data_IF_639289215428
#
_entry.id   IF_639289215428
#
_cell.length_a   1.000
_cell.length_b   1.000
_cell.length_c   1.000
_cell.angle_alpha   90.00
_cell.angle_beta   90.00
_cell.angle_gamma   90.00
#
_symmetry.space_group_name_H-M   'P 1'
#
loop_
_entity.id
_entity.type
_entity.pdbx_description
1 polymer ?
#
# COMPACT_ATOMS: atom_id res chain seq x y z
N UNK A 1 1.94 -16.53 -56.94
CA UNK A 1 2.62 -17.11 -55.40
C UNK A 1 3.77 -16.41 -54.97
N UNK A 2 3.56 -15.72 -53.60
CA UNK A 2 4.63 -15.00 -52.83
C UNK A 2 3.92 -15.22 -51.31
N UNK A 3 5.71 -17.06 -51.26
CA UNK A 3 5.84 -16.73 -49.75
C UNK A 3 6.20 -16.03 -49.16
N UNK A 4 5.53 -16.06 -47.49
CA UNK A 4 5.93 -14.66 -46.72
C UNK A 4 6.89 -15.64 -45.62
N UNK A 5 8.01 -15.28 -45.82
CA UNK A 5 9.30 -15.24 -44.77
C UNK A 5 9.02 -14.81 -43.22
N UNK A 6 8.68 -15.40 -42.22
CA UNK A 6 8.31 -14.94 -40.79
C UNK A 6 9.62 -14.90 -40.35
N UNK A 7 10.04 -14.05 -39.56
CA UNK A 7 11.42 -13.92 -39.06
C UNK A 7 10.98 -14.32 -37.46
N UNK A 8 11.75 -15.09 -37.43
CA UNK A 8 12.03 -16.01 -35.77
C UNK A 8 12.36 -14.94 -34.46
N UNK A 9 11.39 -14.28 -33.71
CA UNK A 9 12.05 -13.15 -32.45
C UNK A 9 11.48 -13.79 -31.53
N UNK A 10 13.05 -14.44 -30.83
CA UNK A 10 12.23 -15.12 -29.36
C UNK A 10 12.54 -13.81 -28.57
N UNK A 11 10.94 -14.31 -27.61
CA UNK A 11 10.54 -13.02 -26.66
C UNK A 11 11.68 -13.19 -25.57
N UNK A 12 12.02 -11.76 -25.57
CA UNK A 12 12.66 -11.85 -23.71
C UNK A 12 11.73 -12.06 -22.69
N UNK A 13 12.18 -12.68 -21.65
CA UNK A 13 11.57 -13.00 -20.34
C UNK A 13 11.09 -12.06 -20.08
N UNK A 14 9.77 -11.98 -20.08
CA UNK A 14 9.12 -10.31 -19.22
C UNK A 14 9.76 -10.97 -17.79
N UNK A 15 10.19 -9.83 -17.10
CA UNK A 15 10.13 -9.26 -15.67
C UNK A 15 8.37 -9.57 -15.34
N UNK A 16 7.88 -10.54 -14.55
CA UNK A 16 7.08 -10.42 -14.05
C UNK A 16 6.91 -9.69 -13.30
N UNK A 17 5.79 -8.49 -13.79
CA UNK A 17 5.91 -7.41 -12.44
C UNK A 17 5.22 -8.15 -11.16
N UNK A 18 6.01 -8.72 -10.38
CA UNK A 18 5.24 -9.46 -9.12
C UNK A 18 4.54 -8.49 -8.07
N UNK A 19 3.66 -9.03 -8.53
CA UNK A 19 2.37 -8.34 -7.96
C UNK A 19 2.37 -8.59 -6.44
N UNK A 20 2.83 -7.44 -5.88
CA UNK A 20 3.47 -7.49 -4.24
C UNK A 20 1.94 -7.91 -3.25
N UNK A 21 0.45 -7.42 -3.80
CA UNK A 21 -0.55 -7.84 -3.44
C UNK A 21 -0.96 -9.15 -3.33
N UNK A 22 -0.65 -10.15 -4.39
CA UNK A 22 -0.40 -11.67 -4.11
C UNK A 22 0.33 -12.24 -3.31
N UNK A 23 0.99 -11.60 -2.59
CA UNK A 23 2.09 -11.92 -1.45
C UNK A 23 1.74 -12.33 -1.01
N UNK A 24 0.19 -11.49 0.19
CA UNK A 24 -0.56 -11.47 1.60
C UNK A 24 -1.81 -11.85 1.17
N UNK A 25 -2.01 -12.50 2.68
CA UNK A 25 -3.55 -13.24 2.55
C UNK A 25 -4.08 -11.97 3.09
N UNK A 26 -5.89 -12.21 2.92
CA UNK A 26 -6.92 -11.58 2.62
C UNK A 26 -7.03 -10.89 3.92
N UNK A 27 -7.01 -11.70 4.63
CA UNK A 27 -6.49 -10.91 6.27
C UNK A 27 -5.67 -10.37 6.47
N UNK A 28 -4.17 -9.99 6.36
CA UNK A 28 -3.37 -9.01 6.15
C UNK A 28 -3.55 -8.07 5.18
N UNK A 29 -4.53 -8.23 4.32
CA UNK A 29 -4.80 -7.13 3.25
C UNK A 29 -5.49 -5.95 4.15
N UNK A 30 -6.25 -6.99 5.12
CA UNK A 30 -7.45 -5.75 5.56
C UNK A 30 -6.80 -5.42 6.67
N UNK A 31 -5.66 -6.08 7.73
CA UNK A 31 -5.72 -5.08 8.99
C UNK A 31 -4.30 -4.26 8.02
N UNK A 32 -3.73 -4.51 7.13
CA UNK A 32 -3.26 -3.23 6.30
C UNK A 32 -4.16 -1.92 6.42
N UNK A 33 -5.07 -2.41 5.58
CA UNK A 33 -6.42 -1.25 5.20
C UNK A 33 -6.60 -0.71 6.29
N UNK A 34 -6.89 -1.56 7.51
CA UNK A 34 -7.60 -1.04 8.84
C UNK A 34 -6.47 -0.26 9.66
N UNK A 35 -5.66 -0.46 9.60
CA UNK A 35 -4.52 0.49 10.11
C UNK A 35 -3.88 2.10 9.59
N UNK A 36 -3.83 1.61 8.16
CA UNK A 36 -4.11 2.76 7.44
C UNK A 36 -5.18 3.92 7.06
N UNK A 37 -6.20 3.19 7.61
CA UNK A 37 -7.61 3.95 7.97
C UNK A 37 -7.71 4.70 9.36
N UNK A 38 -6.82 4.07 10.08
CA UNK A 38 -6.89 4.59 11.53
C UNK A 38 -5.64 5.49 11.83
N UNK A 39 -4.81 5.73 10.69
CA UNK A 39 -3.66 7.39 10.51
C UNK A 39 -4.13 7.96 9.75
N UNK A 40 -4.76 7.62 8.71
CA UNK A 40 -4.98 8.74 7.81
C UNK A 40 -6.22 9.12 8.27
N UNK A 41 -5.59 10.39 8.85
CA UNK A 41 -7.23 11.19 9.74
C UNK A 41 -7.76 12.09 8.73
N UNK A 42 -7.05 12.53 7.56
CA UNK A 42 -7.71 13.41 6.81
C UNK A 42 -8.12 13.11 5.64
N UNK A 43 -7.92 11.79 5.50
CA UNK A 43 -8.84 10.63 4.68
C UNK A 43 -8.70 10.84 3.41
N UNK A 44 -7.31 11.40 2.66
CA UNK A 44 -6.71 11.77 1.18
C UNK A 44 -6.48 10.39 0.64
N UNK A 45 -6.55 9.67 1.18
CA UNK A 45 -5.41 7.97 1.00
C UNK A 45 -4.03 8.27 0.73
N UNK A 46 -3.06 8.98 1.68
CA UNK A 46 -2.06 9.77 2.15
C UNK A 46 -1.49 9.53 3.29
N UNK A 47 -0.40 9.04 3.59
CA UNK A 47 -0.38 8.86 5.08
C UNK A 47 0.71 10.42 5.37
N UNK A 48 0.62 11.49 5.57
CA UNK A 48 1.21 12.59 5.46
C UNK A 48 2.25 12.69 7.25
N UNK A 49 2.94 13.78 7.20
CA UNK A 49 3.14 14.10 8.25
C UNK A 49 2.29 14.50 9.40
N UNK A 50 1.64 15.29 9.17
CA UNK A 50 0.34 15.53 9.65
C UNK A 50 -0.66 14.67 10.36
N UNK A 51 -1.18 13.49 9.49
CA UNK A 51 -1.73 12.64 10.40
C UNK A 51 -0.98 11.92 11.23
N UNK A 52 0.56 11.60 10.68
CA UNK A 52 1.18 11.47 11.97
C UNK A 52 1.64 12.12 13.12
N UNK A 53 1.66 13.16 13.24
CA UNK A 53 1.76 14.23 14.35
C UNK A 53 0.37 14.70 15.12
N UNK A 54 -1.01 14.25 14.20
CA UNK A 54 -2.25 14.34 14.72
C UNK A 54 -2.42 12.63 15.71
N UNK A 55 -2.07 11.71 15.20
CA UNK A 55 -2.32 10.59 15.48
C UNK A 55 -1.23 10.61 16.96
N UNK A 56 -0.10 11.11 17.22
CA UNK A 56 0.82 10.96 18.37
C UNK A 56 0.21 11.92 19.14
N UNK A 57 -0.11 12.95 19.05
CA UNK A 57 -0.77 13.83 19.39
C UNK A 57 -2.19 13.22 20.60
N UNK A 58 -3.13 12.99 19.89
CA UNK A 58 -3.99 12.14 20.58
C UNK A 58 -3.63 10.93 21.33
N UNK A 59 -2.59 10.35 21.13
CA UNK A 59 -1.96 9.14 22.16
C UNK A 59 -1.36 9.96 23.26
N UNK A 60 -0.36 11.15 23.41
CA UNK A 60 0.09 11.63 24.62
C UNK A 60 -1.20 13.31 24.61
N UNK A 61 -2.27 12.99 24.26
CA UNK A 61 -3.44 13.53 25.34
C UNK A 61 -3.94 12.95 26.22
N UNK A 62 -4.33 11.78 25.62
CA UNK A 62 -4.57 10.68 26.87
C UNK A 62 -3.89 10.42 28.03
N UNK A 63 -2.62 10.94 28.08
CA UNK A 63 -1.71 10.76 29.16
C UNK A 63 -2.24 11.75 30.30
N UNK A 64 -2.24 12.71 29.88
CA UNK A 64 -1.91 14.12 30.44
C UNK A 64 -3.67 14.07 31.43
N UNK A 65 -4.68 13.23 30.61
CA UNK A 65 -6.09 13.52 30.97
C UNK A 65 -6.73 12.85 32.02
N UNK A 66 -5.57 11.79 32.59
CA UNK A 66 -6.04 10.96 33.94
C UNK A 66 -5.42 11.18 35.19
N UNK A 67 -4.74 12.45 35.10
CA UNK A 67 -4.00 13.05 36.75
C UNK A 67 -4.58 14.22 37.56
N UNK A 68 -6.12 14.14 37.65
CA UNK A 68 -6.21 15.19 37.85
C UNK A 68 -8.04 14.94 38.70
#
# INVERSE_FOLDING_TARGET
>A
MASRKTLNRRPRPQRATSNVFAMFDQAQIQEFKEAFNMIDQNRDGFIDVQDLQDMFASLGSYHYLFLE
#
